data_IF_441250864944
#
_entry.id   IF_441250864944
#
_cell.length_a   1.000
_cell.length_b   1.000
_cell.length_c   1.000
_cell.angle_alpha   90.00
_cell.angle_beta   90.00
_cell.angle_gamma   90.00
#
_symmetry.space_group_name_H-M   'P 1'
#
loop_
_entity.id
_entity.type
_entity.pdbx_description
1 polymer ?
#
# COMPACT_ATOMS: atom_id res chain seq x y z
N UNK A 1 -15.90 -13.46 -21.61
CA UNK A 1 -16.79 -14.28 -20.74
C UNK A 1 -15.72 -14.86 -19.92
N UNK A 2 -16.03 -13.94 -18.12
CA UNK A 2 -15.38 -14.28 -16.82
C UNK A 2 -15.74 -15.92 -16.53
N UNK A 3 -14.92 -16.68 -16.53
CA UNK A 3 -15.16 -18.26 -15.53
C UNK A 3 -15.84 -17.66 -13.84
N UNK A 4 -16.75 -18.51 -14.56
CA UNK A 4 -17.37 -18.18 -12.63
C UNK A 4 -16.44 -19.24 -11.63
N UNK A 5 -16.11 -19.01 -11.11
CA UNK A 5 -15.05 -19.44 -10.12
C UNK A 5 -15.87 -19.92 -8.73
N UNK A 6 -16.36 -20.67 -8.70
CA UNK A 6 -17.23 -21.32 -7.79
C UNK A 6 -16.90 -21.80 -6.24
N UNK A 7 -15.19 -22.52 -6.72
CA UNK A 7 -14.76 -22.81 -4.94
C UNK A 7 -13.56 -22.44 -5.22
N UNK A 8 -12.46 -22.38 -4.11
CA UNK A 8 -11.42 -21.86 -4.05
C UNK A 8 -10.58 -22.93 -3.87
N UNK A 9 -10.82 -24.28 -4.90
CA UNK A 9 -9.79 -25.16 -5.24
C UNK A 9 -8.99 -25.35 -6.53
N UNK A 10 -9.60 -24.39 -7.39
CA UNK A 10 -8.70 -23.63 -9.00
C UNK A 10 -8.08 -22.70 -8.28
N UNK A 11 -8.55 -21.84 -7.74
CA UNK A 11 -7.65 -20.39 -6.80
C UNK A 11 -6.27 -21.13 -5.92
N UNK A 12 -6.81 -22.49 -5.23
CA UNK A 12 -5.26 -22.83 -4.77
C UNK A 12 -4.43 -23.06 -5.62
N UNK A 13 -5.18 -24.30 -6.25
CA UNK A 13 -3.72 -24.32 -7.94
C UNK A 13 -3.17 -23.67 -8.44
N UNK A 14 -3.89 -22.36 -8.72
CA UNK A 14 -2.90 -21.09 -9.08
C UNK A 14 -2.02 -20.06 -8.54
N UNK A 15 -2.91 -20.02 -7.06
CA UNK A 15 -2.11 -19.35 -6.10
C UNK A 15 -0.40 -19.86 -6.11
N UNK A 16 -0.56 -21.00 -5.93
CA UNK A 16 0.72 -21.99 -5.76
C UNK A 16 1.92 -21.64 -6.47
N UNK A 17 1.12 -21.44 -8.01
CA UNK A 17 2.35 -21.15 -9.15
C UNK A 17 2.48 -19.26 -8.57
N UNK A 18 1.53 -18.57 -8.06
CA UNK A 18 2.14 -17.26 -8.80
C UNK A 18 2.87 -16.97 -7.22
N UNK A 19 2.88 -17.70 -6.25
CA UNK A 19 3.58 -17.90 -4.85
C UNK A 19 5.27 -17.89 -5.56
N UNK A 20 5.79 -18.71 -6.28
CA UNK A 20 7.12 -18.40 -7.03
C UNK A 20 7.32 -17.17 -6.74
N UNK A 21 6.65 -16.37 -7.89
CA UNK A 21 7.21 -15.22 -7.85
C UNK A 21 7.59 -13.99 -6.20
N UNK A 22 7.58 -14.77 -5.23
CA UNK A 22 8.03 -13.92 -4.25
C UNK A 22 9.86 -14.97 -3.61
N UNK A 23 10.56 -13.90 -3.64
CA UNK A 23 11.91 -14.10 -2.95
C UNK A 23 11.30 -14.80 -1.79
N UNK A 24 12.55 -16.26 -1.26
CA UNK A 24 12.48 -16.70 0.14
C UNK A 24 13.07 -15.67 0.76
N UNK A 25 13.60 -16.02 2.24
CA UNK A 25 14.60 -14.87 2.68
C UNK A 25 15.93 -15.64 2.63
N UNK A 26 16.61 -16.54 1.98
CA UNK A 26 17.56 -16.40 1.06
C UNK A 26 18.02 -15.80 0.02
N UNK A 27 16.91 -15.70 -0.76
CA UNK A 27 17.24 -14.95 -2.13
C UNK A 27 17.33 -13.20 -1.37
N UNK A 28 16.12 -12.53 -0.03
CA UNK A 28 16.42 -11.52 0.28
C UNK A 28 17.48 -11.30 0.39
N UNK A 29 18.09 -12.77 1.57
CA UNK A 29 19.58 -12.08 1.96
C UNK A 29 20.88 -11.66 0.76
N UNK A 30 20.53 -12.50 -0.25
CA UNK A 30 21.30 -12.92 -1.74
C UNK A 30 21.54 -11.27 -2.24
N UNK A 31 20.35 -10.79 -2.62
CA UNK A 31 19.73 -9.25 -3.25
C UNK A 31 20.36 -8.41 -2.34
N UNK A 32 20.84 -8.24 -1.19
CA UNK A 32 22.12 -7.27 -0.12
C UNK A 32 23.23 -6.93 -0.71
N UNK A 33 23.93 -8.53 -1.00
CA UNK A 33 24.95 -8.04 -2.03
C UNK A 33 25.10 -7.83 -3.15
N UNK A 34 24.12 -7.30 -3.75
CA UNK A 34 24.13 -6.94 -5.21
C UNK A 34 25.04 -5.50 -5.04
N UNK A 35 25.92 -4.85 -6.09
CA UNK A 35 25.90 -3.50 -5.95
C UNK A 35 25.96 -2.91 -6.85
N UNK A 36 25.93 -3.28 -8.07
CA UNK A 36 25.70 -2.65 -9.56
C UNK A 36 23.67 -2.54 -9.79
N UNK A 37 23.28 -1.81 -10.53
CA UNK A 37 21.83 -1.62 -11.27
C UNK A 37 22.03 -2.90 -11.99
N UNK A 38 22.90 -3.04 -13.17
CA UNK A 38 22.77 -3.84 -13.84
C UNK A 38 22.50 -5.62 -13.02
N UNK A 39 23.57 -5.54 -12.28
CA UNK A 39 23.54 -6.48 -11.53
C UNK A 39 21.83 -7.37 -10.65
N UNK A 40 21.52 -6.26 -10.33
CA UNK A 40 20.16 -6.58 -9.41
C UNK A 40 19.07 -6.75 -10.42
N UNK A 41 18.87 -5.72 -11.98
CA UNK A 41 18.26 -5.49 -12.74
C UNK A 41 18.48 -7.47 -13.02
N UNK A 42 18.91 -8.14 -13.53
CA UNK A 42 19.64 -9.40 -13.63
C UNK A 42 18.98 -10.23 -12.96
N UNK A 43 19.62 -10.02 -11.14
CA UNK A 43 19.24 -10.84 -10.00
C UNK A 43 17.51 -11.04 -9.95
N UNK A 44 16.78 -9.77 -9.98
CA UNK A 44 15.29 -9.91 -9.48
C UNK A 44 14.13 -9.70 -10.87
N UNK A 45 14.69 -10.02 -11.81
CA UNK A 45 14.02 -10.37 -13.60
C UNK A 45 13.43 -11.50 -13.15
N UNK A 46 13.22 -12.52 -12.46
CA UNK A 46 12.45 -14.01 -12.45
C UNK A 46 11.42 -13.84 -11.75
N UNK A 47 11.32 -12.72 -11.04
CA UNK A 47 10.23 -12.40 -9.69
C UNK A 47 9.34 -11.35 -10.01
N UNK A 48 10.12 -10.45 -11.34
CA UNK A 48 9.54 -9.35 -11.61
C UNK A 48 9.34 -9.13 -13.30
N UNK A 49 9.01 -10.51 -13.91
CA UNK A 49 8.83 -10.50 -15.48
C UNK A 49 8.26 -9.11 -16.13
N UNK A 50 8.80 -8.30 -17.02
CA UNK A 50 8.62 -7.17 -17.47
C UNK A 50 9.62 -6.20 -17.39
N UNK A 51 10.80 -6.07 -16.48
CA UNK A 51 11.29 -5.05 -15.99
C UNK A 51 12.38 -5.21 -16.82
N UNK A 52 12.62 -4.31 -17.64
CA UNK A 52 13.47 -4.08 -18.78
C UNK A 52 14.72 -3.49 -18.63
N UNK A 53 16.29 -3.77 -18.99
CA UNK A 53 17.30 -3.74 -18.78
C UNK A 53 17.67 -1.98 -18.76
N UNK A 54 16.77 -1.70 -19.60
CA UNK A 54 16.79 0.49 -19.95
C UNK A 54 16.15 1.01 -18.41
N UNK A 55 15.71 0.63 -17.31
CA UNK A 55 15.10 0.91 -16.42
C UNK A 55 16.14 1.66 -15.39
N UNK A 56 16.56 3.23 -15.84
CA UNK A 56 17.99 3.58 -15.16
C UNK A 56 17.69 4.66 -13.99
N UNK A 57 16.09 5.02 -13.88
CA UNK A 57 15.77 5.92 -12.91
C UNK A 57 15.11 4.81 -11.92
N UNK A 58 15.17 5.31 -10.31
CA UNK A 58 14.59 5.12 -9.56
C UNK A 58 12.55 5.08 -9.30
N UNK A 59 12.14 6.13 -10.42
CA UNK A 59 10.99 6.06 -10.59
C UNK A 59 10.87 4.76 -11.84
N UNK A 60 11.50 4.66 -13.23
CA UNK A 60 11.37 3.71 -13.79
C UNK A 60 10.89 2.12 -13.25
N UNK A 61 12.04 1.90 -12.53
CA UNK A 61 12.15 0.57 -11.35
C UNK A 61 10.81 0.47 -10.63
N UNK A 62 10.22 2.10 -10.10
CA UNK A 62 9.53 1.11 -8.64
C UNK A 62 7.57 1.33 -9.81
N UNK A 63 7.89 1.97 -11.07
CA UNK A 63 6.05 1.66 -12.25
C UNK A 63 6.71 0.23 -12.29
N UNK A 64 7.66 -0.27 -12.69
CA UNK A 64 7.99 -1.65 -13.10
C UNK A 64 7.15 -2.67 -11.82
N UNK A 65 7.78 -2.59 -10.95
CA UNK A 65 7.87 -3.17 -9.56
C UNK A 65 6.50 -3.09 -9.31
N UNK A 66 5.72 -2.02 -10.02
CA UNK A 66 3.67 -1.43 -8.64
C UNK A 66 3.20 -2.40 -10.17
N UNK A 67 3.79 -1.94 -11.38
CA UNK A 67 2.96 -3.27 -12.60
C UNK A 67 3.03 -4.27 -12.48
N UNK A 68 4.13 -5.12 -11.82
CA UNK A 68 4.33 -6.72 -11.80
C UNK A 68 3.26 -6.74 -10.47
N UNK A 69 3.04 -5.85 -9.39
CA UNK A 69 2.37 -6.39 -8.27
C UNK A 69 0.69 -6.29 -8.44
N UNK A 70 0.17 -5.16 -9.65
CA UNK A 70 -1.15 -5.16 -10.37
C UNK A 70 -1.48 -6.20 -10.63
N UNK A 71 -0.56 -6.90 -11.63
CA UNK A 71 -0.78 -8.08 -12.70
C UNK A 71 -1.04 -8.67 -11.82
N UNK A 72 0.10 -9.49 -10.30
CA UNK A 72 -0.30 -10.26 -9.73
C UNK A 72 -1.28 -10.03 -9.22
N UNK A 73 -2.03 -9.08 -9.00
CA UNK A 73 -3.63 -8.93 -8.37
C UNK A 73 -4.52 -9.20 -9.26
N UNK A 74 -4.24 -8.97 -10.33
CA UNK A 74 -5.19 -9.21 -11.62
C UNK A 74 -5.30 -10.59 -12.06
N UNK A 75 -4.26 -11.21 -12.01
CA UNK A 75 -4.31 -12.80 -12.35
C UNK A 75 -5.10 -13.25 -11.14
N UNK A 76 -4.73 -13.18 -9.64
CA UNK A 76 -5.35 -13.59 -8.42
C UNK A 76 -7.26 -13.10 -8.69
N UNK A 77 -7.37 -11.67 -8.82
CA UNK A 77 -8.99 -11.82 -9.38
C UNK A 77 -9.30 -12.20 -10.53
N UNK A 78 -8.75 -12.87 -11.55
CA UNK A 78 -9.28 -13.56 -12.85
C UNK A 78 -9.92 -15.08 -12.07
N UNK A 79 -9.29 -15.98 -10.93
CA UNK A 79 -9.46 -17.13 -10.13
C UNK A 79 -9.87 -16.87 -9.41
N UNK A 80 -10.01 -15.95 -8.72
CA UNK A 80 -11.33 -16.47 -7.45
C UNK A 80 -12.86 -16.13 -7.61
N UNK A 81 -13.42 -16.18 -6.49
CA UNK A 81 -14.98 -16.85 -6.32
C UNK A 81 -15.03 -15.36 -5.60
N UNK A 82 -16.07 -14.59 -6.31
CA UNK A 82 -16.98 -13.29 -5.88
C UNK A 82 -16.64 -12.75 -5.31
N UNK A 83 -16.83 -12.91 -4.08
CA UNK A 83 -16.68 -12.18 -2.70
C UNK A 83 -15.04 -11.38 -2.77
N UNK A 84 -14.47 -13.07 -2.65
CA UNK A 84 -13.03 -11.87 -2.83
C UNK A 84 -12.42 -11.35 -3.91
N UNK A 85 -12.87 -11.74 -5.34
CA UNK A 85 -12.78 -10.85 -6.47
C UNK A 85 -13.22 -9.21 -6.08
N UNK A 86 -14.65 -9.35 -5.65
CA UNK A 86 -14.98 -8.02 -5.15
C UNK A 86 -13.97 -7.29 -4.06
N UNK A 87 -13.46 -8.24 -3.05
CA UNK A 87 -12.35 -7.35 -1.98
C UNK A 87 -11.13 -7.27 -2.55
N UNK A 88 -10.75 -7.87 -3.73
CA UNK A 88 -9.82 -7.30 -4.28
C UNK A 88 -9.59 -6.45 -5.05
N UNK A 89 -10.67 -6.29 -6.02
CA UNK A 89 -11.04 -5.13 -7.27
C UNK A 89 -11.13 -3.61 -5.72
N UNK A 90 -11.32 -3.89 -4.96
CA UNK A 90 -11.26 -2.66 -4.06
C UNK A 90 -9.87 -2.51 -3.30
N UNK A 91 -9.18 -3.36 -3.15
CA UNK A 91 -8.08 -3.63 -3.06
C UNK A 91 -7.16 -2.57 -4.20
N UNK A 92 -7.32 -2.87 -5.00
CA UNK A 92 -6.86 -2.12 -6.03
C UNK A 92 -7.11 -0.60 -6.45
N UNK A 93 -8.12 0.07 -5.72
CA UNK A 93 -8.78 1.05 -5.69
C UNK A 93 -7.15 2.00 -5.44
N UNK A 94 -6.49 1.36 -4.51
CA UNK A 94 -5.40 2.27 -3.40
C UNK A 94 -4.40 2.84 -4.80
N UNK A 95 -4.13 1.77 -6.00
CA UNK A 95 -3.20 2.54 -7.38
C UNK A 95 -4.47 3.26 -7.82
N UNK A 96 -5.66 3.63 -8.06
CA UNK A 96 -6.23 4.38 -8.72
C UNK A 96 -6.38 5.79 -8.15
N UNK A 97 -6.19 5.86 -6.57
CA UNK A 97 -6.22 6.93 -5.86
C UNK A 97 -4.99 7.71 -6.03
N UNK A 98 -3.87 6.39 -6.43
CA UNK A 98 -2.28 6.84 -6.25
C UNK A 98 -2.39 7.94 -7.71
N UNK A 99 -3.07 7.23 -8.87
CA UNK A 99 -3.10 7.91 -10.02
C UNK A 99 -3.63 9.01 -9.91
N UNK A 100 -4.48 9.26 -9.35
CA UNK A 100 -5.51 10.76 -9.11
C UNK A 100 -4.91 11.71 -8.77
N UNK A 101 -3.50 11.35 -7.81
CA UNK A 101 -2.95 12.03 -6.79
C UNK A 101 -2.06 12.44 -7.68
N UNK A 102 -1.57 11.34 -8.61
CA UNK A 102 -0.30 11.81 -9.78
C UNK A 102 -0.63 13.10 -10.41
N UNK A 103 -2.16 13.21 -11.55
CA UNK A 103 -2.96 13.93 -12.25
C UNK A 103 -2.80 14.95 -11.44
N UNK A 104 -3.09 15.13 -10.35
CA UNK A 104 -3.24 15.99 -9.27
C UNK A 104 -1.94 17.13 -9.43
N UNK A 105 -0.93 16.14 -8.79
CA UNK A 105 0.21 16.79 -8.64
C UNK A 105 0.78 16.99 -9.90
N UNK A 106 0.69 16.65 -11.17
CA UNK A 106 1.35 17.04 -12.46
C UNK A 106 0.19 18.73 -13.16
N UNK A 107 -1.28 18.28 -13.06
CA UNK A 107 -1.78 19.87 -12.77
C UNK A 107 -1.04 20.90 -12.08
N UNK A 108 -1.11 21.08 -11.06
CA UNK A 108 -0.27 22.14 -9.97
C UNK A 108 1.07 22.25 -10.38
N UNK A 109 1.63 21.28 -11.25
CA UNK A 109 3.06 21.63 -12.04
C UNK A 109 2.81 21.61 -13.04
N UNK A 110 1.97 22.40 -13.47
CA UNK A 110 1.28 22.45 -14.76
C UNK A 110 1.76 21.90 -16.25
N UNK A 111 2.07 20.43 -15.66
CA UNK A 111 2.51 19.30 -16.70
C UNK A 111 1.47 19.57 -17.96
N UNK A 112 1.63 18.97 -19.16
CA UNK A 112 1.13 18.72 -20.36
C UNK A 112 0.70 17.22 -20.16
N UNK A 113 -0.43 17.15 -21.06
CA UNK A 113 -0.99 15.45 -21.23
C UNK A 113 -0.36 14.32 -20.95
N UNK A 114 0.42 14.35 -22.23
CA UNK A 114 1.74 13.36 -22.24
C UNK A 114 2.10 13.12 -20.90
N UNK A 115 3.30 14.14 -20.37
CA UNK A 115 3.88 14.14 -19.06
C UNK A 115 2.50 13.32 -17.90
N UNK A 116 1.43 13.92 -17.66
CA UNK A 116 0.68 13.38 -16.45
C UNK A 116 0.29 11.78 -16.97
N UNK A 117 0.04 11.16 -18.38
CA UNK A 117 -0.11 9.44 -18.83
C UNK A 117 1.04 8.96 -18.30
N UNK A 118 2.54 9.86 -18.78
CA UNK A 118 3.19 8.80 -18.18
C UNK A 118 3.56 8.51 -16.97
N UNK A 119 2.93 9.39 -15.87
CA UNK A 119 3.00 9.11 -14.79
C UNK A 119 1.70 7.82 -14.08
N UNK A 120 0.83 7.76 -14.87
CA UNK A 120 0.11 6.67 -14.54
C UNK A 120 -0.05 5.92 -14.92
N UNK A 121 -0.50 4.41 -13.73
CA UNK A 121 -0.54 3.07 -14.35
C UNK A 121 -1.67 2.40 -14.58
N UNK A 122 -1.61 2.69 -15.65
CA UNK A 122 -2.87 2.40 -16.72
C UNK A 122 -3.16 0.50 -16.10
N UNK A 123 -2.39 -0.25 -16.06
CA UNK A 123 -2.56 -1.38 -15.66
C UNK A 123 -4.18 -2.16 -14.29
N UNK A 124 -3.88 -0.54 -13.34
CA UNK A 124 -5.21 -0.88 -12.13
C UNK A 124 -6.14 -0.55 -12.52
N UNK A 125 -5.62 0.42 -13.95
CA UNK A 125 -7.44 0.81 -14.79
C UNK A 125 -8.20 -0.03 -15.39
N UNK A 126 -6.93 -0.66 -16.16
CA UNK A 126 -7.91 -2.09 -17.01
C UNK A 126 -8.82 -2.99 -16.08
N UNK A 127 -7.84 -3.42 -14.63
CA UNK A 127 -8.31 -4.50 -14.01
C UNK A 127 -9.84 -3.69 -13.25
N UNK A 128 -9.82 -2.33 -13.08
CA UNK A 128 -10.71 -1.57 -12.54
C UNK A 128 -11.95 -1.49 -13.43
N UNK A 129 -11.79 -1.45 -14.67
CA UNK A 129 -12.70 -0.80 -15.50
C UNK A 129 -12.50 0.84 -16.03
N UNK A 130 -11.73 1.47 -15.90
CA UNK A 130 -11.57 3.04 -15.56
C UNK A 130 -10.25 4.09 -16.51
N UNK A 131 -10.14 2.88 -17.45
CA UNK A 131 -9.13 3.49 -18.49
C UNK A 131 -9.77 5.11 -18.81
N UNK A 132 -10.78 4.78 -19.13
CA UNK A 132 -11.87 6.15 -19.73
C UNK A 132 -11.63 7.14 -19.03
N UNK A 133 -11.97 6.72 -17.64
CA UNK A 133 -12.05 7.99 -16.45
C UNK A 133 -10.48 8.50 -16.04
N UNK A 134 -9.57 7.49 -16.12
CA UNK A 134 -8.48 8.06 -15.86
C UNK A 134 -7.49 9.33 -17.04
N UNK A 135 -7.88 8.58 -18.49
CA UNK A 135 -7.38 8.95 -19.56
C UNK A 135 -8.12 10.64 -19.61
N UNK A 136 -9.18 10.86 -19.24
CA UNK A 136 -10.11 11.89 -19.36
C UNK A 136 -9.44 13.09 -18.10
N UNK A 137 -9.48 12.04 -16.96
CA UNK A 137 -8.72 13.23 -16.00
C UNK A 137 -7.29 13.80 -16.45
N UNK A 138 -6.64 13.09 -17.33
CA UNK A 138 -5.30 13.49 -17.62
C UNK A 138 -5.59 14.83 -18.58
N UNK A 139 -6.18 14.78 -19.29
CA UNK A 139 -6.49 15.71 -19.97
C UNK A 139 -6.87 17.30 -19.73
N UNK A 140 -7.42 17.23 -18.20
CA UNK A 140 -7.65 18.46 -17.73
C UNK A 140 -6.51 19.24 -16.92
N UNK A 141 -6.91 20.15 -17.44
CA UNK A 141 -5.84 21.58 -16.79
C UNK A 141 -5.80 22.42 -15.68
N UNK A 142 -6.61 22.35 -15.09
CA UNK A 142 -7.45 23.10 -14.08
C UNK A 142 -7.70 22.60 -12.77
N UNK A 143 -7.59 22.88 -11.67
CA UNK A 143 -8.12 22.32 -10.46
C UNK A 143 -9.35 22.36 -10.37
N UNK A 144 -10.04 23.31 -10.85
CA UNK A 144 -11.50 23.59 -10.93
C UNK A 144 -12.39 22.61 -11.49
N UNK A 145 -11.66 22.14 -12.97
CA UNK A 145 -12.04 21.37 -13.78
C UNK A 145 -12.02 19.94 -13.39
N UNK A 146 -11.18 19.39 -12.44
CA UNK A 146 -10.81 18.42 -12.03
C UNK A 146 -11.76 18.45 -11.20
N UNK A 147 -11.98 18.95 -10.02
CA UNK A 147 -13.10 19.06 -8.91
C UNK A 147 -14.73 19.04 -9.49
N UNK A 148 -15.10 19.87 -11.05
CA UNK A 148 -16.13 19.62 -11.62
C UNK A 148 -16.45 18.12 -12.26
N UNK A 149 -14.99 17.24 -12.44
CA UNK A 149 -14.73 16.10 -13.61
C UNK A 149 -15.01 14.97 -12.06
N UNK A 150 -15.19 15.09 -10.89
CA UNK A 150 -14.66 14.26 -9.70
C UNK A 150 -16.09 14.62 -9.26
N UNK A 151 -17.14 15.11 -9.16
CA UNK A 151 -18.16 15.06 -8.79
C UNK A 151 -18.95 14.19 -8.56
N UNK A 152 -19.55 13.11 -9.80
CA UNK A 152 -20.45 12.06 -9.89
C UNK A 152 -19.47 11.04 -9.43
N UNK A 153 -18.59 10.99 -8.88
CA UNK A 153 -17.63 10.20 -8.56
C UNK A 153 -17.15 9.85 -6.94
N UNK A 154 -16.76 8.26 -6.53
CA UNK A 154 -16.84 8.63 -5.11
C UNK A 154 -15.31 9.16 -4.42
N UNK A 155 -15.17 9.99 -5.30
CA UNK A 155 -13.66 10.77 -5.03
C UNK A 155 -13.86 12.45 -4.57
N UNK A 156 -15.54 12.41 -5.09
CA UNK A 156 -15.61 13.91 -5.26
C UNK A 156 -15.66 14.85 -3.73
N UNK A 157 -15.67 14.29 -2.61
CA UNK A 157 -15.71 14.64 -1.75
C UNK A 157 -14.69 14.66 -1.58
N UNK A 158 -13.67 14.14 -1.60
CA UNK A 158 -12.48 13.79 -0.59
C UNK A 158 -11.33 15.04 -1.76
N UNK A 159 -11.35 15.08 -2.99
CA UNK A 159 -11.12 16.01 -3.74
C UNK A 159 -11.29 17.21 -3.22
N UNK A 160 -12.95 17.69 -3.70
CA UNK A 160 -12.94 19.02 -2.91
C UNK A 160 -12.84 19.78 -1.50
N UNK A 161 -12.84 19.01 -0.81
CA UNK A 161 -11.92 19.25 0.54
C UNK A 161 -10.59 19.51 0.50
N UNK A 162 -9.68 18.36 -0.09
CA UNK A 162 -8.08 18.37 -0.48
C UNK A 162 -7.96 19.71 -1.31
N UNK A 163 -8.74 20.12 -2.27
CA UNK A 163 -8.69 21.23 -3.24
C UNK A 163 -8.66 22.53 -2.78
N UNK A 164 -9.57 22.41 -1.77
CA UNK A 164 -10.32 23.85 -0.56
C UNK A 164 -9.15 23.93 0.01
N UNK A 165 -8.59 23.35 1.14
CA UNK A 165 -7.68 23.29 1.78
C UNK A 165 -6.18 23.46 0.80
N UNK A 166 -5.59 22.92 -0.28
CA UNK A 166 -4.38 23.20 -0.96
C UNK A 166 -4.53 24.79 -1.19
N UNK A 167 -5.83 25.06 -2.00
CA UNK A 167 -5.66 26.70 -2.36
C UNK A 167 -5.36 27.54 -1.05
N UNK A 168 -6.08 27.16 0.16
CA UNK A 168 -5.65 27.96 1.15
C UNK A 168 -4.43 28.51 1.64
N UNK A 169 -3.78 26.69 1.75
CA UNK A 169 -2.17 26.94 1.98
C UNK A 169 -1.03 26.49 1.87
N UNK A 170 -1.65 26.26 0.48
CA UNK A 170 -0.40 25.39 -0.72
C UNK A 170 0.52 24.25 0.17
N UNK A 171 -0.58 23.22 0.52
CA UNK A 171 -0.30 21.70 1.29
C UNK A 171 -0.81 21.26 0.99
N UNK A 172 0.14 19.70 0.00
CA UNK A 172 -0.33 18.86 -0.29
C UNK A 172 -1.20 17.70 0.61
N UNK A 173 -0.44 17.93 1.52
CA UNK A 173 -0.49 16.37 2.26
C UNK A 173 -2.10 16.12 2.66
N UNK A 174 -2.67 16.85 3.11
CA UNK A 174 -4.40 16.88 3.56
C UNK A 174 -4.87 17.02 2.35
N UNK A 175 -4.74 17.61 1.27
CA UNK A 175 -5.38 16.56 -0.23
C UNK A 175 -4.98 14.88 -0.36
N UNK A 176 -3.84 14.64 -0.13
CA UNK A 176 -3.78 13.17 -0.26
C UNK A 176 -4.18 12.33 0.46
N UNK A 177 -4.26 12.78 2.30
CA UNK A 177 -5.17 12.40 3.33
C UNK A 177 -6.23 12.06 3.24
N UNK A 178 -7.07 13.04 2.57
CA UNK A 178 -8.21 12.60 2.19
C UNK A 178 -8.84 11.52 1.02
N UNK A 179 -7.55 11.64 0.38
CA UNK A 179 -7.75 10.25 -0.66
C UNK A 179 -7.50 8.95 -0.33
N UNK A 180 -6.03 9.04 0.58
CA UNK A 180 -6.24 7.96 1.38
C UNK A 180 -6.86 7.13 2.49
N UNK A 181 -7.55 8.13 3.46
CA UNK A 181 -8.72 7.54 4.13
C UNK A 181 -9.74 6.89 3.63
N UNK A 182 -10.11 7.33 2.12
CA UNK A 182 -10.69 7.09 1.43
C UNK A 182 -11.17 5.25 1.08
N UNK A 183 -9.43 5.00 0.52
CA UNK A 183 -9.01 3.50 0.65
C UNK A 183 -9.92 2.86 1.81
N UNK A 184 -9.00 2.94 2.93
CA UNK A 184 -9.21 2.56 4.26
C UNK A 184 -10.79 2.20 4.38
N UNK A 185 -11.76 3.19 4.15
CA UNK A 185 -12.91 3.65 4.42
C UNK A 185 -13.80 2.21 3.82
N UNK A 186 -13.09 2.09 2.29
CA UNK A 186 -13.78 1.34 1.48
C UNK A 186 -13.65 -0.67 2.11
N UNK A 187 -12.14 -0.31 2.30
CA UNK A 187 -11.99 -1.96 2.54
C UNK A 187 -12.63 -2.32 3.81
N UNK A 188 -12.84 -1.20 4.85
CA UNK A 188 -13.54 -1.61 6.24
C UNK A 188 -15.12 -1.98 5.94
N UNK A 189 -15.50 -0.87 4.56
CA UNK A 189 -16.83 -1.46 4.52
C UNK A 189 -17.21 -3.11 3.94
N UNK A 190 -15.99 -3.26 3.20
CA UNK A 190 -16.10 -4.81 2.19
C UNK A 190 -15.92 -5.50 3.26
N UNK A 191 -15.44 -5.59 4.05
CA UNK A 191 -14.90 -6.67 4.87
C UNK A 191 -16.65 -7.02 5.64
N UNK A 192 -17.48 -6.03 5.37
CA UNK A 192 -18.59 -6.62 6.06
C UNK A 192 -19.64 -7.30 5.27
N UNK A 193 -19.57 -7.76 4.46
CA UNK A 193 -19.84 -7.86 3.02
C UNK A 193 -19.30 -9.61 2.87
N UNK A 194 -18.46 -9.72 3.45
CA UNK A 194 -17.47 -10.89 3.33
C UNK A 194 -18.31 -11.96 3.96
N UNK A 195 -17.92 -13.58 3.44
CA UNK A 195 -18.78 -14.69 4.58
C UNK A 195 -17.67 -15.38 5.43
N UNK A 196 -18.17 -15.61 6.15
CA UNK A 196 -17.27 -16.13 7.56
C UNK A 196 -15.69 -16.72 7.61
N UNK A 197 -15.76 -17.19 6.60
CA UNK A 197 -14.25 -17.83 6.66
C UNK A 197 -13.34 -17.03 5.94
N UNK A 198 -13.56 -15.78 4.94
CA UNK A 198 -13.22 -14.82 4.46
C UNK A 198 -12.89 -13.65 5.10
N UNK A 199 -14.01 -13.75 6.16
CA UNK A 199 -13.95 -12.32 7.42
C UNK A 199 -12.75 -12.20 8.40
N UNK A 200 -13.01 -13.44 8.91
CA UNK A 200 -12.02 -13.94 9.78
C UNK A 200 -9.92 -13.54 9.25
N UNK A 201 -9.75 -13.92 8.09
CA UNK A 201 -8.51 -13.29 7.68
C UNK A 201 -8.36 -12.04 7.05
N UNK A 202 -9.24 -11.38 5.99
CA UNK A 202 -9.25 -10.26 5.81
C UNK A 202 -9.54 -9.15 6.48
N UNK A 203 -10.67 -9.76 7.64
CA UNK A 203 -10.76 -8.20 8.73
C UNK A 203 -9.58 -8.53 9.67
N UNK A 204 -8.84 -9.13 9.76
CA UNK A 204 -7.29 -9.09 10.39
C UNK A 204 -6.26 -8.07 9.62
N UNK A 205 -6.33 -8.68 8.50
CA UNK A 205 -5.88 -7.42 7.35
C UNK A 205 -6.16 -6.29 7.22
N UNK A 206 -7.34 -6.19 6.91
CA UNK A 206 -7.74 -4.56 7.43
C UNK A 206 -7.29 -3.70 8.12
N UNK A 207 -7.75 -4.30 9.58
CA UNK A 207 -7.65 -4.35 10.78
C UNK A 207 -5.77 -3.56 10.91
N UNK A 208 -5.27 -4.28 10.60
CA UNK A 208 -3.38 -4.10 11.09
C UNK A 208 -2.85 -2.99 9.68
N UNK A 209 -3.10 -3.26 8.05
CA UNK A 209 -3.01 -2.18 7.55
C UNK A 209 -3.49 -0.68 7.52
N UNK A 210 -4.81 -0.51 8.29
CA UNK A 210 -5.36 0.45 8.41
C UNK A 210 -4.90 1.27 9.58
N UNK A 211 -4.54 0.22 10.75
CA UNK A 211 -3.83 1.52 11.95
C UNK A 211 -2.28 1.54 11.32
N UNK A 212 -1.52 0.68 10.74
CA UNK A 212 -0.56 1.40 10.28
C UNK A 212 -1.09 2.54 9.53
N UNK A 213 -1.64 3.06 8.62
CA UNK A 213 -1.89 4.25 7.67
C UNK A 213 -2.41 4.85 9.42
N UNK A 214 -3.37 4.90 9.62
CA UNK A 214 -3.52 5.81 10.77
C UNK A 214 -1.64 6.42 11.82
N UNK A 215 -1.22 5.21 12.04
CA UNK A 215 0.64 5.47 12.67
C UNK A 215 1.01 6.36 11.80
N UNK A 216 0.73 6.24 10.35
CA UNK A 216 1.73 7.00 9.12
C UNK A 216 0.99 8.44 9.21
N UNK A 217 -0.14 8.15 9.22
CA UNK A 217 -0.66 9.86 9.23
C UNK A 217 -0.78 10.88 10.17
N UNK A 218 -0.62 9.97 11.15
CA UNK A 218 -0.13 10.99 12.86
C UNK A 218 1.55 11.61 12.57
N UNK A 219 2.21 10.61 12.30
CA UNK A 219 3.76 10.75 12.23
C UNK A 219 3.65 11.77 10.90
N UNK A 220 3.27 11.68 9.82
CA UNK A 220 3.06 12.99 9.32
C UNK A 220 2.80 14.02 9.39
N UNK A 221 1.58 14.27 10.02
CA UNK A 221 0.76 15.19 10.59
C UNK A 221 1.67 16.04 11.30
N UNK A 222 2.29 15.22 12.48
CA UNK A 222 3.67 16.07 13.56
C UNK A 222 4.13 16.77 12.80
N UNK A 223 4.87 16.08 11.40
CA UNK A 223 6.24 16.69 10.63
C UNK A 223 5.64 18.10 10.00
N UNK A 224 4.29 17.74 9.48
CA UNK A 224 3.65 18.63 8.82
C UNK A 224 3.26 19.94 9.53
N UNK A 225 3.09 20.11 10.81
CA UNK A 225 2.15 20.40 11.93
C UNK A 225 0.96 21.03 11.46
N UNK A 226 0.01 19.63 11.10
CA UNK A 226 -0.96 20.27 10.97
C UNK A 226 -1.93 19.89 11.90
N UNK A 227 -2.98 20.72 11.72
CA UNK A 227 -4.05 20.83 13.14
C UNK A 227 -4.75 19.85 13.68
N UNK A 228 -4.88 19.40 14.75
CA UNK A 228 -5.35 18.44 15.54
C UNK A 228 -6.35 17.73 15.23
N UNK A 229 -7.64 19.21 15.06
CA UNK A 229 -8.74 18.46 14.27
C UNK A 229 -8.82 18.47 13.13
N UNK A 230 -8.12 19.03 12.34
CA UNK A 230 -7.83 17.88 11.19
C UNK A 230 -7.25 17.12 10.60
N UNK A 231 -6.25 16.24 11.40
CA UNK A 231 -5.44 15.43 11.90
C UNK A 231 -6.66 14.16 11.93
N UNK A 232 -7.28 14.82 12.59
CA UNK A 232 -8.47 13.65 13.35
C UNK A 232 -9.45 13.02 11.97
N UNK A 233 -9.59 14.25 11.57
CA UNK A 233 -10.57 13.55 10.02
C UNK A 233 -9.95 12.18 9.08
N UNK A 234 -8.77 12.93 9.61
CA UNK A 234 -8.15 11.58 8.58
C UNK A 234 -7.81 10.23 8.95
N UNK A 235 -8.48 9.94 9.99
CA UNK A 235 -7.56 8.58 10.76
C UNK A 235 -9.52 7.86 10.49
N UNK A 236 -8.72 6.39 10.70
CA UNK A 236 -9.71 5.75 10.02
C UNK A 236 -10.46 4.49 11.38
N UNK A 237 -11.42 4.69 12.12
CA UNK A 237 -11.84 4.04 13.28
C UNK A 237 -11.62 2.37 12.51
N UNK A 238 -10.78 2.13 12.79
CA UNK A 238 -10.71 0.55 12.64
C UNK A 238 -9.02 0.21 12.44
N UNK A 239 -9.03 -0.99 13.89
CA UNK A 239 -7.78 -1.29 14.48
C UNK A 239 -7.96 -2.66 14.98
N UNK A 240 -6.35 -3.17 14.97
CA UNK A 240 -5.90 -4.30 15.33
C UNK A 240 -5.87 -4.46 17.05
N UNK A 241 -4.86 -3.54 17.58
CA UNK A 241 -4.47 -3.23 18.40
C UNK A 241 -4.52 -1.67 19.53
N UNK A 242 -4.35 -0.77 18.96
CA UNK A 242 -5.28 -0.07 19.19
C UNK A 242 -6.37 0.69 19.28
N UNK A 243 -7.20 1.73 19.96
CA UNK A 243 -7.93 2.02 20.87
C UNK A 243 -8.35 3.25 20.18
N UNK A 244 -9.52 3.99 20.52
CA UNK A 244 -10.10 5.42 20.01
C UNK A 244 -9.10 6.11 21.16
N UNK A 245 -8.91 5.92 22.51
CA UNK A 245 -8.55 6.63 23.89
C UNK A 245 -7.33 6.59 23.37
N UNK A 246 -6.28 5.49 22.96
CA UNK A 246 -5.41 5.40 22.48
C UNK A 246 -4.53 6.33 21.23
N UNK A 247 -5.29 6.76 20.38
CA UNK A 247 -5.23 7.17 19.19
C UNK A 247 -5.80 8.58 19.53
N UNK A 248 -6.69 8.85 20.28
CA UNK A 248 -6.78 10.89 20.82
C UNK A 248 -4.85 11.41 21.92
N UNK A 249 -5.43 10.08 22.44
CA UNK A 249 -3.47 10.36 23.33
C UNK A 249 -2.40 10.62 22.00
N UNK A 250 -2.24 10.10 21.33
CA UNK A 250 -1.22 10.46 19.65
C UNK A 250 -1.17 11.22 19.42
N UNK A 251 -2.64 11.82 18.90
CA UNK A 251 -3.30 13.26 18.10
C UNK A 251 -2.72 13.99 18.87
N UNK A 252 -2.16 14.43 20.06
CA UNK A 252 -2.47 15.18 21.04
C UNK A 252 -0.47 15.50 21.02
N UNK A 253 -0.19 14.57 20.13
CA UNK A 253 1.61 14.39 20.42
C UNK A 253 2.12 15.57 19.42
N UNK A 254 2.85 16.44 19.72
CA UNK A 254 4.00 17.24 18.85
C UNK A 254 5.29 17.37 18.74
N UNK A 255 5.48 15.78 19.19
CA UNK A 255 6.76 15.39 19.01
C UNK A 255 7.16 14.37 18.51
N UNK A 256 7.98 14.08 17.65
CA UNK A 256 7.91 12.90 17.13
C UNK A 256 8.49 11.86 18.13
N UNK A 257 9.11 12.73 18.79
CA UNK A 257 10.55 11.65 19.74
C UNK A 257 9.40 11.32 21.19
N UNK A 258 8.80 11.89 21.53
CA UNK A 258 7.26 11.84 22.47
C UNK A 258 6.92 10.67 21.34
N UNK A 259 6.06 10.46 20.39
CA UNK A 259 5.29 9.82 19.78
C UNK A 259 5.81 8.28 19.56
N UNK A 260 7.45 8.39 19.25
CA UNK A 260 7.88 7.27 18.98
C UNK A 260 7.85 6.49 20.94
N UNK A 261 7.96 7.62 21.46
CA UNK A 261 8.29 6.78 22.78
C UNK A 261 6.91 6.11 23.68
N UNK A 262 5.88 7.05 23.39
CA UNK A 262 4.49 6.44 23.49
C UNK A 262 4.48 4.97 23.08
N UNK A 263 4.20 4.76 21.96
CA UNK A 263 4.08 3.74 20.78
C UNK A 263 5.12 2.79 21.39
N UNK A 264 6.49 3.23 21.26
CA UNK A 264 7.32 1.92 22.34
C UNK A 264 6.52 1.37 23.47
N UNK A 265 6.41 1.92 24.14
CA UNK A 265 6.38 1.59 25.34
C UNK A 265 4.86 0.92 25.29
N UNK A 266 4.09 1.10 24.41
CA UNK A 266 2.90 0.93 24.91
C UNK A 266 2.44 -0.93 23.91
N UNK A 267 3.53 -0.98 22.54
CA UNK A 267 3.80 -2.17 21.93
C UNK A 267 4.52 -3.02 22.64
N UNK A 268 4.94 -2.96 23.61
CA UNK A 268 6.17 -3.61 24.32
C UNK A 268 5.26 -4.04 25.92
N UNK A 269 4.19 -3.32 25.95
CA UNK A 269 3.11 -3.63 26.94
C UNK A 269 2.25 -4.98 26.23
N UNK A 270 1.44 -4.86 24.94
CA UNK A 270 0.79 -5.68 24.30
C UNK A 270 1.57 -7.27 24.54
N UNK A 271 0.59 -8.22 24.74
CA UNK A 271 1.10 -9.86 24.83
C UNK A 271 1.58 -10.39 23.70
N UNK A 272 0.78 -9.70 22.39
CA UNK A 272 0.22 -10.33 21.39
C UNK A 272 1.67 -10.12 20.45
N UNK A 273 1.82 -8.98 20.70
CA UNK A 273 3.59 -8.25 20.22
C UNK A 273 4.51 -8.36 20.94
N UNK A 274 4.63 -8.06 22.09
CA UNK A 274 5.15 -8.42 22.63
C UNK A 274 6.69 -9.63 22.51
N UNK A 275 6.51 -10.57 22.14
CA UNK A 275 7.22 -11.79 21.73
C UNK A 275 7.73 -11.15 20.57
N UNK A 276 7.53 -10.62 19.66
CA UNK A 276 8.26 -10.10 18.03
C UNK A 276 9.26 -8.95 19.02
N UNK A 277 8.89 -7.94 19.59
CA UNK A 277 9.23 -6.72 20.29
C UNK A 277 10.89 -7.32 20.60
N UNK A 278 10.80 -8.48 21.38
CA UNK A 278 12.29 -8.99 21.81
C UNK A 278 13.20 -9.28 20.49
N UNK A 279 12.49 -9.76 19.81
CA UNK A 279 12.94 -11.15 18.50
C UNK A 279 13.47 -9.71 17.85
N UNK A 280 12.79 -8.49 17.16
CA UNK A 280 13.45 -8.37 16.33
C UNK A 280 14.11 -6.22 17.32
N UNK A 281 15.50 -6.16 16.14
CA UNK A 281 15.69 -4.68 16.60
C UNK A 281 14.95 -3.45 16.07
N UNK A 282 14.15 -3.03 17.04
CA UNK A 282 13.43 -1.85 17.10
C UNK A 282 14.48 -0.95 16.30
N UNK A 283 13.92 -0.67 14.99
CA UNK A 283 14.33 0.39 14.23
C UNK A 283 14.24 1.36 14.37
N UNK A 284 14.09 2.43 15.33
CA UNK A 284 13.27 3.76 15.50
C UNK A 284 13.31 5.02 14.75
N UNK A 285 15.08 4.62 13.69
CA UNK A 285 14.62 5.43 12.35
C UNK A 285 13.58 5.32 11.50
N UNK A 286 13.10 3.59 11.88
CA UNK A 286 12.14 3.55 11.02
C UNK A 286 11.04 2.72 11.70
N UNK A 287 10.10 3.14 12.47
CA UNK A 287 9.62 3.04 13.60
C UNK A 287 8.33 1.93 13.16
N UNK A 288 7.25 2.98 12.19
CA UNK A 288 6.60 2.48 11.45
C UNK A 288 6.66 1.11 10.72
N UNK A 289 7.72 0.63 10.11
CA UNK A 289 7.91 -0.29 9.50
C UNK A 289 8.30 -1.68 10.34
N UNK A 290 8.63 -1.28 11.56
CA UNK A 290 9.34 -2.39 12.75
C UNK A 290 7.84 -2.77 13.06
N UNK A 291 6.99 -1.54 13.14
CA UNK A 291 5.49 -2.00 14.06
C UNK A 291 4.81 -3.10 12.40
N UNK A 292 4.81 -2.25 11.31
CA UNK A 292 4.05 -3.13 10.51
C UNK A 292 4.97 -4.83 10.72
N UNK A 293 5.80 -4.92 10.59
CA UNK A 293 6.89 -6.10 10.55
C UNK A 293 6.01 -7.33 11.56
N UNK A 294 5.92 -6.32 13.07
CA UNK A 294 5.18 -7.15 14.04
C UNK A 294 3.82 -7.14 13.49
N UNK A 295 3.14 -6.86 12.98
CA UNK A 295 1.66 -7.01 12.56
C UNK A 295 1.92 -8.41 11.74
N UNK A 296 2.56 -7.86 10.65
CA UNK A 296 2.82 -9.47 9.02
C UNK A 296 3.06 -10.77 9.94
N UNK A 297 4.07 -10.47 11.16
CA UNK A 297 4.80 -11.22 11.77
C UNK A 297 3.52 -12.42 12.84
N UNK A 298 2.70 -11.39 13.65
CA UNK A 298 1.04 -12.07 14.34
C UNK A 298 0.31 -12.35 13.24
N UNK A 299 -0.06 -12.16 11.95
CA UNK A 299 -0.99 -12.36 11.21
C UNK A 299 -0.46 -13.47 10.54
N UNK A 300 0.60 -14.12 10.64
CA UNK A 300 1.03 -14.84 9.67
C UNK A 300 0.74 -16.31 11.03
N UNK A 301 1.29 -15.86 12.00
CA UNK A 301 1.08 -17.00 13.28
C UNK A 301 -0.16 -17.60 13.96
N UNK A 302 -0.84 -16.38 13.92
CA UNK A 302 -2.02 -16.86 13.96
C UNK A 302 -3.00 -17.33 13.11
N UNK A 303 -2.95 -17.85 11.67
CA UNK A 303 -3.56 -18.27 10.58
C UNK A 303 -2.33 -19.46 10.35
N UNK A 304 -1.64 -19.85 10.31
CA UNK A 304 -0.16 -21.26 10.09
C UNK A 304 -0.67 -21.97 11.08
N UNK A 305 -1.57 -21.93 12.24
CA UNK A 305 -1.65 -22.72 13.15
C UNK A 305 -2.92 -23.46 13.21
N UNK A 306 -4.21 -22.66 12.07
CA UNK A 306 -5.30 -22.83 12.17
C UNK A 306 -5.63 -23.50 10.43
N UNK A 307 -5.26 -23.98 9.65
CA UNK A 307 -5.29 -24.22 8.57
C UNK A 307 -5.90 -25.91 7.62
N UNK A 308 -6.85 -26.60 8.39
CA UNK A 308 -7.00 -27.75 7.52
C UNK A 308 -8.70 -27.71 6.56
N UNK A 309 -8.44 -26.78 6.79
CA UNK A 309 -9.87 -26.36 4.88
C UNK A 309 -9.10 -25.63 3.92
N UNK A 310 -9.41 -26.39 2.60
CA UNK A 310 -9.07 -25.78 1.35
C UNK A 310 -9.14 -24.45 1.27
N UNK A 311 -10.74 -23.87 1.64
CA UNK A 311 -10.99 -22.42 1.36
C UNK A 311 -10.17 -21.44 2.09
N UNK A 312 -10.16 -21.89 3.70
CA UNK A 312 -9.25 -21.05 4.16
C UNK A 312 -7.40 -21.03 4.06
N UNK A 313 -7.31 -22.00 3.93
CA UNK A 313 -5.62 -22.57 3.24
C UNK A 313 -5.41 -21.19 1.56
N UNK A 314 -6.41 -21.63 0.49
CA UNK A 314 -6.62 -20.52 0.24
C UNK A 314 -6.67 -19.41 0.12
N UNK A 315 -7.60 -18.54 1.14
CA UNK A 315 -7.83 -17.26 1.08
C UNK A 315 -6.11 -16.97 2.17
N UNK A 316 -5.99 -17.31 2.67
CA UNK A 316 -4.50 -17.45 3.72
C UNK A 316 -3.56 -17.74 2.33
N UNK A 317 -3.34 -18.11 1.53
CA UNK A 317 -1.75 -17.92 0.62
C UNK A 317 -2.24 -17.09 -0.53
N UNK A 318 -3.27 -16.70 -0.91
CA UNK A 318 -3.77 -15.07 -1.41
C UNK A 318 -3.19 -14.33 -1.08
N UNK A 319 -3.87 -14.13 0.61
CA UNK A 319 -3.35 -13.55 1.52
C UNK A 319 -1.61 -12.82 1.92
N UNK A 320 -1.47 -14.15 1.99
CA UNK A 320 0.48 -14.30 2.10
C UNK A 320 1.12 -13.79 0.53
N UNK A 321 0.11 -14.09 -0.39
CA UNK A 321 1.00 -13.71 -1.73
C UNK A 321 1.21 -11.95 -2.00
N UNK A 322 -0.01 -11.10 -1.30
CA UNK A 322 -0.20 -9.95 -1.56
C UNK A 322 0.34 -9.40 -0.28
N UNK A 323 0.57 -9.44 0.47
CA UNK A 323 1.45 -8.90 1.83
C UNK A 323 2.66 -9.30 1.91
N UNK A 324 3.41 -10.50 1.11
CA UNK A 324 5.12 -10.37 1.10
C UNK A 324 5.48 -10.15 -0.28
N UNK A 325 4.69 -10.01 -0.87
CA UNK A 325 5.47 -9.24 -2.59
C UNK A 325 5.11 -7.51 -1.92
N UNK A 326 4.20 -7.04 -1.45
CA UNK A 326 4.38 -5.47 -1.28
C UNK A 326 5.37 -5.55 0.02
N UNK A 327 5.98 -6.16 0.55
CA UNK A 327 6.80 -6.11 1.87
C UNK A 327 8.19 -5.76 1.23
N UNK A 328 8.16 -7.17 0.24
CA UNK A 328 9.77 -7.57 -0.68
C UNK A 328 9.67 -6.56 -1.35
N UNK A 329 8.88 -5.62 -2.00
CA UNK A 329 8.88 -4.11 -3.18
C UNK A 329 9.05 -3.05 -1.78
N UNK A 330 8.80 -2.90 -0.84
CA UNK A 330 8.87 -1.54 0.19
C UNK A 330 10.17 -1.92 0.99
N UNK A 331 10.45 -3.01 1.70
CA UNK A 331 11.70 -3.18 2.59
C UNK A 331 12.62 -3.50 2.12
N UNK A 332 12.48 -4.47 0.81
CA UNK A 332 13.61 -5.15 0.39
C UNK A 332 14.30 -4.35 -1.27
N UNK A 333 13.51 -4.66 -2.16
CA UNK A 333 13.72 -4.24 -3.55
C UNK A 333 14.27 -2.34 -3.34
N UNK A 334 13.18 -1.38 -3.38
CA UNK A 334 13.01 -0.49 -3.21
C UNK A 334 14.27 0.58 -2.78
N UNK A 335 14.41 0.06 -1.21
CA UNK A 335 15.57 0.29 -0.35
C UNK A 335 16.88 -0.03 -1.18
N UNK A 336 17.40 -1.40 -1.79
CA UNK A 336 18.46 -1.56 -2.44
C UNK A 336 18.39 -0.72 -3.47
N UNK A 337 17.15 -0.64 -4.47
CA UNK A 337 17.69 0.28 -5.52
C UNK A 337 18.40 1.75 -5.27
N UNK A 338 17.77 2.28 -4.08
CA UNK A 338 17.96 3.78 -3.59
C UNK A 338 19.26 3.67 -3.28
N UNK A 339 19.75 2.33 -2.40
CA UNK A 339 21.42 2.42 -1.96
C UNK A 339 22.14 1.90 -3.25
N UNK A 340 21.71 1.46 -4.09
CA UNK A 340 22.83 1.53 -5.07
C UNK A 340 23.24 2.58 -6.20
N UNK A 341 21.73 3.41 -6.32
CA UNK A 341 21.82 4.61 -7.08
C UNK A 341 22.77 5.64 -6.31
N UNK A 342 22.32 5.57 -4.83
CA UNK A 342 23.21 6.78 -3.99
C UNK A 342 24.37 6.47 -3.82
N UNK A 343 24.84 5.37 -3.77
CA UNK A 343 26.58 5.25 -3.28
C UNK A 343 27.28 5.57 -4.77
N UNK A 344 26.48 5.11 -5.89
CA UNK A 344 27.07 5.93 -7.64
C UNK A 344 27.49 7.55 -7.39
N UNK A 345 26.43 8.34 -6.88
CA UNK A 345 26.28 9.41 -6.94
C UNK A 345 27.81 9.86 -5.74
N UNK A 346 27.39 9.15 -4.35
CA UNK A 346 28.75 9.48 -3.52
C UNK A 346 30.07 9.39 -4.14
N UNK A 347 30.20 8.24 -5.12
CA UNK A 347 31.42 8.45 -6.25
C UNK A 347 31.80 9.48 -6.59
N UNK A 348 30.73 10.07 -7.69
CA UNK A 348 30.54 11.22 -8.40
C UNK A 348 31.33 12.47 -7.65
N UNK A 349 31.10 12.74 -6.46
CA UNK A 349 31.91 14.13 -5.86
C UNK A 349 33.09 13.46 -4.84
N UNK A 350 34.06 12.83 -5.34
CA UNK A 350 35.06 12.59 -4.99
C UNK A 350 35.97 12.90 -6.40
#
# INVERSE_FOLDING_TARGET
>A
MSVVVNSYAFTYIKIVFLKQLIMDDFTLQKLKQVKTIKQFIEFIRMYYPGLNYDAYTIEDIEVALNETYIKLIGKIISYTPVNMKRFLRNYLIKYEIRNIKKVILGTILEMNQEEKLSMVNQTAEEYLGNIGFIKGLTEIMSLDEIQLYMKDTKYSRAIREGLLYFRNNNEVFVLEAFLDQLYYEILKKEVRMLNKKEKKMISLYVKYTTEIYNLNTLYRGIINKIDRKLLSQFLVDNFLFLDKDKLENLINLTSIDDFIAVLTQYYKKIKETRPYFISSTLNLKHLIWSIEKIYVDYYFKIFKIKIDDIDLQTIFRILEVLIKKDDEIRLHVLPKVVKILQSKFKLLKK
#
